data_IF_355610243240
#
_entry.id   IF_355610243240
#
_cell.length_a   1.000
_cell.length_b   1.000
_cell.length_c   1.000
_cell.angle_alpha   90.00
_cell.angle_beta   90.00
_cell.angle_gamma   90.00
#
_symmetry.space_group_name_H-M   'P 1'
#
loop_
_entity.id
_entity.type
_entity.pdbx_description
1 polymer ?
#
# COMPACT_ATOMS: atom_id res chain seq x y z
N UNK A 1 3.46 -7.49 -23.91
CA UNK A 1 3.33 -7.95 -22.19
C UNK A 1 2.85 -7.29 -21.30
N UNK A 2 1.86 -7.85 -20.42
CA UNK A 2 1.34 -7.41 -19.10
C UNK A 2 2.20 -6.49 -18.39
N UNK A 3 2.42 -5.47 -18.41
CA UNK A 3 2.91 -4.97 -16.87
C UNK A 3 2.74 -5.22 -15.94
N UNK A 4 3.67 -6.58 -14.94
CA UNK A 4 2.43 -6.69 -14.22
C UNK A 4 2.38 -5.72 -12.66
N UNK A 5 1.22 -5.89 -12.36
CA UNK A 5 0.46 -4.35 -11.46
C UNK A 5 1.35 -4.65 -10.40
N UNK A 6 2.30 -3.74 -9.97
CA UNK A 6 3.10 -3.77 -8.69
C UNK A 6 2.40 -3.37 -7.20
N UNK A 7 2.44 -4.17 -6.39
CA UNK A 7 1.66 -4.51 -5.50
C UNK A 7 2.37 -3.01 -4.43
N UNK A 8 0.87 -2.47 -4.02
CA UNK A 8 0.79 -1.13 -3.21
C UNK A 8 1.97 -1.13 -2.49
N UNK A 9 2.07 -2.29 -1.56
CA UNK A 9 2.66 -2.54 -0.29
C UNK A 9 4.00 -2.49 -0.57
N UNK A 10 4.54 -3.23 -2.18
CA UNK A 10 6.04 -3.37 -2.46
C UNK A 10 6.65 -1.76 -2.81
N UNK A 11 5.42 -1.26 -3.28
CA UNK A 11 5.73 0.36 -3.77
C UNK A 11 6.13 1.24 -3.02
N UNK A 12 4.88 1.55 -1.79
CA UNK A 12 4.97 2.22 -0.14
C UNK A 12 6.41 1.75 0.30
N UNK A 13 6.96 0.33 0.54
CA UNK A 13 8.56 0.00 0.99
C UNK A 13 9.70 0.44 0.16
N UNK A 14 9.59 0.50 -1.12
CA UNK A 14 10.32 0.79 -2.23
C UNK A 14 10.25 2.84 -1.92
N UNK A 15 9.75 2.86 -2.29
CA UNK A 15 9.84 4.63 -1.76
C UNK A 15 9.79 5.23 -0.27
N UNK A 16 9.88 4.09 0.73
CA UNK A 16 10.66 4.34 1.93
C UNK A 16 9.55 5.04 2.82
N UNK A 17 8.39 5.35 2.34
CA UNK A 17 7.01 5.31 2.82
C UNK A 17 6.77 4.83 4.32
N UNK A 18 6.65 3.40 4.28
CA UNK A 18 6.48 2.44 5.56
C UNK A 18 8.01 1.16 4.92
N UNK A 19 8.13 0.93 6.54
CA UNK A 19 9.08 -0.33 6.39
C UNK A 19 8.60 -1.66 6.31
N UNK A 20 9.29 -2.76 6.05
CA UNK A 20 9.02 -3.80 5.67
C UNK A 20 8.65 -4.80 6.66
N UNK A 21 8.59 -4.42 8.43
CA UNK A 21 7.95 -4.32 9.48
C UNK A 21 6.83 -4.00 9.33
N UNK A 22 6.27 -2.54 9.03
CA UNK A 22 5.17 -2.30 9.52
C UNK A 22 4.44 -2.83 8.10
N UNK A 23 4.75 -2.92 6.87
CA UNK A 23 4.31 -3.92 6.07
C UNK A 23 3.36 -5.30 6.67
N UNK A 24 4.68 -5.77 6.82
CA UNK A 24 3.96 -7.42 7.67
C UNK A 24 3.77 -7.16 9.09
N UNK A 25 2.97 -5.98 9.21
CA UNK A 25 2.12 -5.93 10.61
C UNK A 25 0.18 -5.39 9.95
N UNK A 26 0.73 -5.03 8.99
CA UNK A 26 -0.36 -4.45 7.77
C UNK A 26 -1.10 -5.97 6.98
N UNK A 27 -0.41 -6.58 6.92
CA UNK A 27 -0.55 -7.75 6.08
C UNK A 27 -0.95 -9.10 7.38
N UNK A 28 -0.78 -9.01 8.42
CA UNK A 28 -0.93 -10.13 9.49
C UNK A 28 -2.85 -9.21 9.87
N UNK A 29 -2.59 -7.73 9.95
CA UNK A 29 -4.18 -7.15 10.65
C UNK A 29 -5.02 -7.41 9.16
N UNK A 30 -4.22 -7.60 7.80
CA UNK A 30 -5.66 -8.03 6.76
C UNK A 30 -6.09 -9.46 6.54
N UNK A 31 -4.88 -10.65 6.92
CA UNK A 31 -5.48 -11.64 6.42
C UNK A 31 -6.53 -12.40 8.07
N UNK A 32 -6.00 -11.26 9.42
CA UNK A 32 -6.88 -11.76 10.59
C UNK A 32 -8.24 -11.32 10.25
N UNK A 33 -8.68 -10.50 9.17
CA UNK A 33 -10.09 -10.50 8.92
C UNK A 33 -10.61 -11.06 7.58
N UNK A 34 -10.45 -12.15 7.76
CA UNK A 34 -10.90 -13.24 6.51
C UNK A 34 -12.75 -13.00 6.73
N UNK A 35 -13.87 -11.67 6.05
CA UNK A 35 -14.92 -11.77 5.79
C UNK A 35 -15.14 -10.60 4.69
N UNK A 36 -16.13 -10.46 4.33
CA UNK A 36 -16.84 -9.43 3.17
C UNK A 36 -16.34 -8.16 2.91
N UNK A 37 -15.52 -7.47 4.60
CA UNK A 37 -15.19 -6.51 4.64
C UNK A 37 -13.71 -6.44 4.93
N UNK A 38 -12.87 -7.16 3.69
CA UNK A 38 -11.56 -6.99 3.61
C UNK A 38 -11.08 -5.47 3.13
N UNK A 39 -10.12 -4.72 4.25
CA UNK A 39 -10.18 -3.55 4.93
C UNK A 39 -8.45 -3.30 3.64
N UNK A 40 -8.41 -2.15 2.63
CA UNK A 40 -7.73 -2.05 2.08
C UNK A 40 -6.53 -1.73 2.75
N UNK A 41 -5.27 -2.13 2.45
CA UNK A 41 -4.09 -2.07 2.77
C UNK A 41 -3.62 -0.58 3.35
N UNK A 42 -3.77 0.41 2.37
CA UNK A 42 -3.61 1.86 2.94
C UNK A 42 -4.33 2.32 3.75
N UNK A 43 -5.41 1.93 4.02
CA UNK A 43 -6.51 2.65 4.88
C UNK A 43 -5.86 2.04 6.08
N UNK A 44 -5.57 0.56 6.34
CA UNK A 44 -4.86 0.18 7.21
C UNK A 44 -3.40 0.35 7.90
N UNK A 45 -3.35 1.22 6.69
CA UNK A 45 -1.49 1.79 6.71
C UNK A 45 -1.42 3.23 7.97
N UNK A 46 -2.44 3.91 6.85
CA UNK A 46 -2.96 5.50 7.29
C UNK A 46 -4.00 5.13 8.98
N UNK A 47 -4.80 3.99 9.37
CA UNK A 47 -5.48 3.73 10.56
C UNK A 47 -4.56 3.74 11.69
N UNK A 48 -2.86 3.05 11.02
CA UNK A 48 -1.82 2.90 12.19
C UNK A 48 -0.98 3.88 12.29
N UNK A 49 -1.43 4.57 11.40
CA UNK A 49 -0.30 5.94 11.74
C UNK A 49 1.18 5.92 10.93
N UNK A 50 1.18 4.40 10.19
CA UNK A 50 2.39 4.38 9.06
C UNK A 50 2.31 5.25 8.02
N UNK A 51 1.52 5.73 7.46
CA UNK A 51 1.74 6.82 6.13
C UNK A 51 0.27 7.97 6.68
N UNK A 52 0.75 9.16 6.18
CA UNK A 52 -0.68 9.99 6.16
C UNK A 52 -1.73 9.51 5.14
N UNK A 53 -2.75 10.07 5.11
CA UNK A 53 -3.87 9.93 4.16
C UNK A 53 -3.09 10.83 2.55
N UNK A 54 -2.70 12.14 2.81
CA UNK A 54 -1.78 12.91 1.70
C UNK A 54 -0.53 11.84 1.82
N UNK A 55 0.54 11.46 2.00
CA UNK A 55 1.64 10.38 1.49
C UNK A 55 0.88 9.25 0.77
N UNK A 56 0.10 8.95 1.09
CA UNK A 56 -0.75 7.68 0.52
C UNK A 56 -1.53 8.17 -0.97
N UNK A 57 -2.41 8.77 -0.66
CA UNK A 57 -3.12 9.59 -2.27
C UNK A 57 -1.69 9.68 -3.06
N UNK A 58 -0.57 10.49 -2.72
CA UNK A 58 0.28 10.89 -3.21
C UNK A 58 1.27 9.73 -4.13
N UNK A 59 1.43 8.86 -2.87
CA UNK A 59 2.03 7.70 -3.64
C UNK A 59 0.99 6.59 -4.88
N UNK A 60 -0.02 6.61 -4.37
CA UNK A 60 -0.96 6.11 -5.74
C UNK A 60 -0.91 6.81 -6.58
N UNK A 61 -0.91 8.15 -6.96
CA UNK A 61 -1.08 8.87 -8.25
C UNK A 61 0.32 8.71 -8.78
N UNK A 62 1.64 8.54 -7.95
CA UNK A 62 2.52 8.48 -8.23
C UNK A 62 3.18 6.95 -9.28
N UNK A 63 2.70 6.14 -8.74
CA UNK A 63 2.54 4.68 -8.77
C UNK A 63 1.47 4.95 -9.92
N UNK A 64 0.48 4.82 -10.17
CA UNK A 64 -1.01 4.94 -11.63
C UNK A 64 0.34 5.75 -13.05
N UNK A 65 1.25 7.06 -12.59
CA UNK A 65 1.61 8.00 -13.58
C UNK A 65 3.13 6.63 -14.30
N UNK A 66 3.64 5.93 -13.10
CA UNK A 66 4.73 5.21 -13.45
C UNK A 66 4.26 3.53 -14.24
N UNK A 67 3.35 3.48 -13.97
CA UNK A 67 2.22 2.61 -14.57
C UNK A 67 1.95 2.91 -15.81
N UNK A 68 1.45 4.10 -15.95
CA UNK A 68 1.04 4.49 -17.27
C UNK A 68 2.15 4.80 -18.48
N UNK A 69 3.37 4.69 -17.80
CA UNK A 69 4.48 5.00 -19.07
C UNK A 69 4.82 6.28 -19.29
N UNK A 70 4.44 7.57 -18.63
CA UNK A 70 5.11 8.79 -18.24
C UNK A 70 6.36 8.97 -18.35
#
# INVERSE_FOLDING_TARGET
>A
MAKKKQKIASYLIAKGLISVEQAKEIMQEQDGKSGITKEMFGRIAVKKGYITEDALNKAILAKEREEAGY
#
